data_IF_796085716815
#
_entry.id   IF_796085716815
#
_cell.length_a   1.000
_cell.length_b   1.000
_cell.length_c   1.000
_cell.angle_alpha   90.00
_cell.angle_beta   90.00
_cell.angle_gamma   90.00
#
_symmetry.space_group_name_H-M   'P 1'
#
loop_
_entity.id
_entity.type
_entity.pdbx_description
1 polymer ?
#
# COMPACT_ATOMS: atom_id res chain seq x y z
N UNK A 1 -54.65 4.58 -13.55
CA UNK A 1 -55.29 5.78 -12.82
C UNK A 1 -54.42 6.50 -12.05
N UNK A 2 -54.79 7.80 -13.26
CA UNK A 2 -54.30 9.19 -12.59
C UNK A 2 -53.29 9.43 -11.77
N UNK A 3 -52.32 10.25 -11.75
CA UNK A 3 -51.53 11.76 -12.08
C UNK A 3 -51.72 12.29 -10.79
N UNK A 4 -50.92 13.36 -10.25
CA UNK A 4 -50.98 14.74 -9.77
C UNK A 4 -51.31 14.89 -8.06
N UNK A 5 -50.56 15.57 -7.22
CA UNK A 5 -50.00 17.13 -7.87
C UNK A 5 -48.51 17.58 -7.17
N UNK A 6 -48.02 18.41 -7.72
CA UNK A 6 -47.63 19.73 -7.40
C UNK A 6 -48.38 20.87 -6.62
N UNK A 7 -48.27 21.63 -5.59
CA UNK A 7 -48.68 22.85 -5.34
C UNK A 7 -47.73 23.15 -3.81
N UNK A 8 -46.77 24.09 -3.63
CA UNK A 8 -46.83 25.60 -3.47
C UNK A 8 -47.45 26.11 -2.36
N UNK A 9 -46.25 26.76 -1.36
CA UNK A 9 -46.65 28.15 -1.02
C UNK A 9 -45.36 29.05 -0.32
N UNK A 10 -45.33 30.17 -1.06
CA UNK A 10 -44.30 30.99 -0.82
C UNK A 10 -44.92 32.17 0.30
N UNK A 11 -43.77 32.83 1.18
CA UNK A 11 -43.65 34.34 1.91
C UNK A 11 -44.90 34.38 3.03
N UNK A 12 -43.74 35.14 3.78
CA UNK A 12 -43.88 36.25 4.49
C UNK A 12 -42.71 36.99 5.27
N UNK A 13 -42.08 37.75 5.48
CA UNK A 13 -41.88 39.28 5.10
C UNK A 13 -41.63 39.42 6.60
N UNK A 14 -40.33 40.27 6.71
CA UNK A 14 -40.02 41.58 6.66
C UNK A 14 -39.93 41.91 8.38
N UNK A 15 -39.65 42.89 8.97
CA UNK A 15 -38.04 43.91 8.55
C UNK A 15 -37.57 44.51 10.05
N UNK A 16 -36.63 45.04 10.25
CA UNK A 16 -35.31 46.07 10.59
C UNK A 16 -35.97 46.42 12.16
N UNK A 17 -34.62 46.81 13.00
CA UNK A 17 -34.51 48.29 12.87
C UNK A 17 -33.01 48.41 13.37
N UNK A 18 -31.32 47.87 13.29
CA UNK A 18 -31.01 49.56 13.27
C UNK A 18 -30.63 49.95 15.04
N UNK A 19 -29.21 49.75 15.14
CA UNK A 19 -28.69 50.90 15.80
C UNK A 19 -26.87 50.65 15.95
N UNK A 20 -26.52 52.26 15.60
CA UNK A 20 -25.27 51.95 15.21
C UNK A 20 -24.25 52.82 16.44
N UNK A 21 -23.12 52.56 16.51
CA UNK A 21 -21.51 53.10 16.34
C UNK A 21 -21.61 54.19 17.21
N UNK A 22 -20.33 54.13 17.95
CA UNK A 22 -19.18 55.58 18.21
C UNK A 22 -17.86 54.76 18.40
N UNK A 23 -16.76 55.65 18.40
CA UNK A 23 -16.34 56.19 17.93
C UNK A 23 -14.54 56.49 17.92
N UNK A 24 -13.54 56.44 16.37
CA UNK A 24 -12.61 56.96 17.27
C UNK A 24 -12.16 58.20 17.23
N UNK A 25 -11.07 58.73 17.75
CA UNK A 25 -10.82 59.90 17.94
C UNK A 25 -9.19 60.07 18.39
N UNK A 26 -8.31 60.63 17.49
CA UNK A 26 -6.89 61.16 17.15
C UNK A 26 -6.27 61.94 18.13
N UNK A 27 -5.43 61.98 18.54
CA UNK A 27 -5.01 63.23 18.83
C UNK A 27 -3.02 62.97 19.68
N UNK A 28 -2.40 63.98 18.53
CA UNK A 28 -1.16 64.18 18.38
C UNK A 28 -0.51 64.78 19.67
N UNK A 29 0.90 65.01 19.98
CA UNK A 29 2.37 65.68 19.87
C UNK A 29 3.31 65.06 21.10
N UNK A 30 4.37 65.38 20.79
CA UNK A 30 6.02 65.55 20.79
C UNK A 30 6.23 65.12 22.52
N UNK A 31 7.81 64.57 22.31
CA UNK A 31 8.79 65.07 22.44
C UNK A 31 9.06 65.23 24.28
N UNK A 32 9.82 64.54 24.86
CA UNK A 32 10.42 65.13 26.21
C UNK A 32 11.56 64.12 26.32
N UNK A 33 12.97 64.47 26.01
CA UNK A 33 14.13 63.65 26.69
C UNK A 33 14.39 63.93 28.43
N UNK A 34 14.50 62.67 29.29
CA UNK A 34 15.45 62.81 30.12
C UNK A 34 16.45 61.84 30.01
N UNK A 35 17.35 61.65 30.61
CA UNK A 35 18.56 61.06 31.10
C UNK A 35 18.07 60.08 32.44
N UNK A 36 18.54 59.02 33.29
CA UNK A 36 19.17 58.51 33.96
C UNK A 36 19.34 57.36 34.00
N UNK A 37 20.63 57.22 34.26
CA UNK A 37 21.70 56.08 34.84
C UNK A 37 20.90 54.65 34.39
N UNK A 38 21.84 53.88 33.74
CA UNK A 38 22.33 52.29 34.36
C UNK A 38 21.77 52.23 36.42
N UNK A 39 20.59 50.80 35.86
CA UNK A 39 21.31 49.49 37.29
C UNK A 39 20.75 48.41 36.07
N UNK A 40 22.35 47.60 36.55
CA UNK A 40 22.29 45.93 35.70
C UNK A 40 21.31 45.30 36.99
N UNK A 41 20.43 44.73 36.70
CA UNK A 41 19.64 43.56 36.54
C UNK A 41 18.97 42.60 36.06
N UNK A 42 20.49 41.88 35.95
CA UNK A 42 20.59 40.50 34.81
C UNK A 42 18.67 39.51 35.64
N UNK A 43 17.74 39.19 34.78
CA UNK A 43 17.27 37.84 35.36
C UNK A 43 15.72 38.25 34.49
N UNK A 44 15.46 37.87 33.23
CA UNK A 44 14.11 36.79 32.56
C UNK A 44 14.05 36.70 31.01
N UNK A 45 15.16 35.73 30.90
CA UNK A 45 14.74 35.25 28.93
C UNK A 45 14.23 34.16 29.50
N UNK A 46 13.14 34.96 28.86
CA UNK A 46 12.05 33.10 28.71
C UNK A 46 12.71 32.56 27.34
N UNK A 47 13.47 31.25 27.64
CA UNK A 47 14.20 30.14 26.89
C UNK A 47 12.59 29.68 26.10
N UNK A 48 12.65 30.19 25.08
CA UNK A 48 11.66 29.53 23.89
C UNK A 48 12.37 28.73 23.28
N UNK A 49 12.22 27.29 24.33
CA UNK A 49 12.35 26.15 23.47
C UNK A 49 11.71 25.34 22.21
N UNK A 50 11.82 26.54 21.30
CA UNK A 50 12.13 25.32 20.54
C UNK A 50 12.59 24.20 20.13
N UNK A 51 11.97 23.30 21.11
CA UNK A 51 12.40 21.66 20.56
C UNK A 51 12.01 21.83 19.52
N UNK A 52 13.26 21.61 18.60
CA UNK A 52 12.71 21.11 17.06
C UNK A 52 12.78 19.48 16.97
N UNK A 53 11.20 19.24 16.77
CA UNK A 53 10.35 18.01 17.04
C UNK A 53 11.62 17.16 15.51
N UNK A 54 12.52 16.40 16.27
CA UNK A 54 13.27 15.54 15.22
C UNK A 54 12.51 14.63 14.85
N UNK A 55 12.01 14.82 13.51
CA UNK A 55 11.33 14.58 11.93
C UNK A 55 12.06 12.64 12.28
N UNK A 56 10.58 11.67 12.62
CA UNK A 56 10.61 9.88 12.56
C UNK A 56 11.34 10.33 11.55
N UNK A 57 12.04 8.81 11.63
CA UNK A 57 13.05 7.80 10.55
C UNK A 57 11.79 7.48 9.34
N UNK A 58 10.60 7.15 10.11
CA UNK A 58 9.68 6.44 9.20
C UNK A 58 9.03 7.86 8.43
N UNK A 59 9.44 9.39 8.68
CA UNK A 59 7.59 10.17 8.71
C UNK A 59 7.89 9.98 7.19
N UNK A 60 8.48 9.82 6.02
CA UNK A 60 8.30 10.19 5.29
C UNK A 60 7.64 9.16 4.49
N UNK A 61 7.80 7.88 4.59
CA UNK A 61 6.55 6.51 4.27
C UNK A 61 5.59 7.34 4.99
N UNK A 62 4.72 7.54 5.91
CA UNK A 62 4.02 8.01 6.72
C UNK A 62 3.05 8.79 5.55
N UNK A 63 4.02 10.17 5.27
CA UNK A 63 3.74 11.13 4.70
C UNK A 63 3.08 10.71 3.21
N UNK A 64 3.79 9.38 2.80
CA UNK A 64 2.85 9.20 1.47
C UNK A 64 1.72 8.86 0.90
N UNK A 65 0.98 8.32 2.77
CA UNK A 65 -0.39 8.57 2.92
C UNK A 65 -1.78 8.93 2.73
N UNK A 66 -2.34 8.68 1.41
CA UNK A 66 -3.54 9.38 1.51
C UNK A 66 -4.99 9.08 1.58
N UNK A 67 -5.86 9.48 2.70
CA UNK A 67 -5.63 10.79 2.95
C UNK A 67 -4.92 10.81 4.34
N UNK A 68 -4.33 12.12 4.58
CA UNK A 68 -4.15 12.57 5.57
C UNK A 68 -4.24 12.22 7.27
N UNK A 69 -5.15 11.17 7.32
CA UNK A 69 -5.93 10.95 8.31
C UNK A 69 -5.68 9.75 8.81
N UNK A 70 -5.28 9.04 8.36
CA UNK A 70 -4.35 7.58 8.31
C UNK A 70 -3.25 7.79 8.98
N UNK A 71 -2.18 8.85 8.83
CA UNK A 71 -1.09 8.82 9.12
C UNK A 71 -0.41 8.87 10.38
N UNK A 72 -1.26 9.32 11.37
CA UNK A 72 -1.44 9.04 12.89
C UNK A 72 -2.46 8.69 13.32
N UNK A 73 -2.35 8.69 15.15
CA UNK A 73 -2.84 8.44 15.60
C UNK A 73 -4.51 9.20 16.26
N UNK A 74 -3.96 10.67 15.88
CA UNK A 74 -5.27 11.88 16.74
C UNK A 74 -6.34 11.62 16.36
N UNK A 75 -6.86 12.47 17.70
CA UNK A 75 -8.40 11.55 17.47
C UNK A 75 -8.95 10.37 17.82
N UNK A 76 -8.28 9.33 17.60
CA UNK A 76 -8.71 8.12 18.26
C UNK A 76 -8.38 7.83 19.67
N UNK A 77 -10.00 7.34 20.40
CA UNK A 77 -9.99 7.32 21.83
C UNK A 77 -10.32 5.63 22.02
N UNK A 78 -9.60 4.65 22.03
CA UNK A 78 -9.78 3.12 22.03
C UNK A 78 -9.95 2.79 23.25
N UNK A 79 -10.57 2.00 23.77
CA UNK A 79 -10.61 1.30 25.05
C UNK A 79 -9.31 0.84 26.13
N UNK A 80 -9.18 1.11 27.23
CA UNK A 80 -7.85 0.02 27.91
C UNK A 80 -8.13 -1.20 27.51
N UNK A 81 -6.71 -1.45 26.70
CA UNK A 81 -6.86 -3.17 26.37
C UNK A 81 -7.50 -3.77 25.48
N UNK A 82 -7.84 -2.70 24.60
CA UNK A 82 -8.75 -3.27 22.98
C UNK A 82 -7.51 -4.33 22.32
N UNK A 83 -7.99 -4.52 21.51
CA UNK A 83 -7.52 -5.56 20.57
C UNK A 83 -7.25 -5.06 19.18
N UNK A 84 -6.21 -4.73 18.67
CA UNK A 84 -6.70 -4.94 17.00
C UNK A 84 -5.59 -6.03 16.30
N UNK A 85 -6.31 -7.02 15.13
CA UNK A 85 -5.22 -8.03 14.51
C UNK A 85 -5.02 -7.62 13.97
N UNK A 86 -3.85 -7.80 12.52
CA UNK A 86 -3.54 -7.54 11.74
C UNK A 86 -2.73 -8.84 11.15
N UNK A 87 -3.20 -8.88 10.36
CA UNK A 87 -3.19 -10.83 9.15
C UNK A 87 -2.56 -9.88 7.94
N UNK A 88 -1.52 -10.19 7.81
CA UNK A 88 -0.26 -10.53 6.89
C UNK A 88 -0.74 -11.59 6.04
N UNK A 89 -0.12 -11.77 4.33
CA UNK A 89 0.25 -12.89 3.88
C UNK A 89 1.81 -13.66 4.20
N UNK A 90 2.52 -13.13 4.95
CA UNK A 90 3.73 -13.81 5.51
C UNK A 90 4.21 -13.09 6.99
N UNK A 91 5.24 -14.05 7.62
CA UNK A 91 5.86 -13.25 8.27
C UNK A 91 7.32 -12.88 8.14
N UNK A 92 7.70 -13.33 7.23
CA UNK A 92 9.43 -13.40 6.84
C UNK A 92 10.06 -12.64 6.12
N UNK A 93 9.46 -12.85 4.66
CA UNK A 93 9.90 -12.17 3.77
C UNK A 93 9.95 -10.23 3.99
N UNK A 94 10.53 -9.60 3.64
CA UNK A 94 11.11 -8.54 3.49
C UNK A 94 9.74 -7.57 3.69
N UNK A 95 9.22 -7.78 2.56
CA UNK A 95 7.78 -6.98 2.31
C UNK A 95 6.51 -7.16 4.04
N UNK A 96 6.50 -8.40 4.46
CA UNK A 96 5.70 -8.45 5.70
C UNK A 96 6.61 -8.33 6.52
N UNK A 97 7.76 -8.08 6.70
CA UNK A 97 8.42 -7.73 8.01
C UNK A 97 8.21 -5.93 7.91
N UNK A 98 8.57 -5.27 6.72
CA UNK A 98 7.86 -3.78 7.38
C UNK A 98 6.79 -3.51 7.30
N UNK A 99 5.48 -4.63 6.68
CA UNK A 99 4.09 -3.94 7.34
C UNK A 99 4.06 -4.30 9.02
N UNK A 100 4.15 -5.48 9.10
CA UNK A 100 4.83 -5.61 10.70
C UNK A 100 5.19 -4.60 11.49
N UNK A 101 6.33 -3.92 11.05
CA UNK A 101 6.96 -2.97 12.11
C UNK A 101 5.97 -1.72 11.89
N UNK A 102 5.33 -1.17 10.69
CA UNK A 102 4.76 -0.56 10.56
C UNK A 102 3.41 -0.53 11.41
N UNK A 103 2.88 -1.82 11.76
CA UNK A 103 1.63 -2.18 12.59
C UNK A 103 1.83 -2.01 14.05
N UNK A 104 3.13 -2.31 14.23
CA UNK A 104 3.65 -2.48 15.82
C UNK A 104 3.85 -1.01 16.03
N UNK A 105 4.41 -0.37 14.87
CA UNK A 105 4.45 1.79 15.45
C UNK A 105 3.03 2.34 15.60
N UNK A 106 2.28 2.15 14.95
CA UNK A 106 0.63 2.05 14.69
C UNK A 106 0.57 2.08 16.32
N UNK A 107 0.17 0.78 16.49
CA UNK A 107 0.20 0.36 17.58
C UNK A 107 1.12 1.18 19.34
N UNK A 108 1.90 1.83 18.84
CA UNK A 108 3.11 2.33 19.91
C UNK A 108 2.88 4.11 19.84
N UNK A 109 2.16 4.52 18.63
CA UNK A 109 1.84 6.20 18.91
C UNK A 109 0.22 6.10 19.37
N UNK A 110 -0.73 5.06 18.98
CA UNK A 110 -2.22 5.23 19.48
C UNK A 110 -1.89 5.13 20.94
N UNK A 111 -1.07 4.15 21.93
CA UNK A 111 -0.39 4.34 23.12
C UNK A 111 -0.20 5.22 23.90
N UNK A 112 1.21 5.72 22.97
CA UNK A 112 1.40 7.21 23.54
C UNK A 112 0.78 8.12 23.58
N UNK A 113 -0.38 8.63 22.44
CA UNK A 113 -1.10 9.34 22.35
C UNK A 113 -2.62 9.24 23.53
N UNK A 114 -2.77 8.17 23.90
CA UNK A 114 -3.74 7.63 24.91
C UNK A 114 -2.97 7.58 26.47
N UNK A 115 -2.17 7.68 26.49
CA UNK A 115 -1.10 7.43 27.51
C UNK A 115 -1.40 6.36 28.49
N UNK A 116 -1.49 5.20 27.29
CA UNK A 116 -1.61 3.51 27.88
C UNK A 116 -0.72 2.67 28.38
N UNK A 117 -0.44 2.20 29.35
CA UNK A 117 0.75 1.20 29.48
C UNK A 117 0.88 0.32 30.20
N UNK A 118 1.32 -1.01 29.89
CA UNK A 118 1.22 -2.22 30.17
C UNK A 118 0.07 -3.24 30.50
N UNK A 119 -0.71 -3.15 31.01
CA UNK A 119 -2.20 -3.60 30.59
C UNK A 119 -3.33 -3.26 30.08
N UNK A 120 -3.11 -1.59 30.35
CA UNK A 120 -4.19 -0.55 30.02
C UNK A 120 -3.78 -0.86 28.21
N UNK A 121 -2.44 -0.63 27.46
CA UNK A 121 -1.77 -0.64 26.43
C UNK A 121 -3.10 -1.53 25.44
N UNK A 122 -3.02 -1.05 24.21
CA UNK A 122 -4.11 -1.14 22.85
C UNK A 122 -3.07 -2.33 22.68
N UNK A 123 -3.55 -3.76 22.11
CA UNK A 123 -2.70 -4.74 21.85
C UNK A 123 -2.82 -4.76 20.17
N UNK A 124 -1.90 -4.18 19.55
CA UNK A 124 -1.84 -4.79 18.18
C UNK A 124 -1.05 -5.48 17.65
N UNK A 125 -1.87 -6.71 17.32
CA UNK A 125 -0.99 -8.38 16.81
C UNK A 125 -0.84 -8.29 15.57
N UNK A 126 0.39 -8.56 14.68
CA UNK A 126 0.73 -9.25 13.60
C UNK A 126 0.55 -10.35 13.75
N UNK A 127 -0.09 -10.98 12.50
CA UNK A 127 0.27 -12.51 12.76
C UNK A 127 0.15 -13.07 10.87
N UNK A 128 0.27 -14.14 10.40
CA UNK A 128 0.48 -14.62 8.89
C UNK A 128 0.99 -15.52 9.05
N UNK A 129 0.56 -16.56 7.84
CA UNK A 129 0.95 -18.29 7.42
C UNK A 129 2.42 -18.05 7.16
N UNK A 130 3.25 -19.31 7.50
CA UNK A 130 4.60 -19.36 7.61
C UNK A 130 4.39 -19.11 5.96
N UNK A 131 3.82 -19.60 4.95
CA UNK A 131 4.13 -19.41 3.56
C UNK A 131 2.73 -18.71 2.68
N UNK A 132 3.05 -17.74 2.12
CA UNK A 132 1.86 -16.61 1.60
C UNK A 132 1.03 -17.04 0.39
N UNK A 133 1.20 -18.74 0.22
CA UNK A 133 0.21 -19.14 -0.88
C UNK A 133 -0.95 -19.97 0.17
N UNK A 134 -0.39 -20.18 0.92
CA UNK A 134 -0.93 -20.98 1.91
C UNK A 134 -2.43 -20.49 2.32
N UNK A 135 -3.51 -20.55 1.67
CA UNK A 135 -4.63 -19.82 1.71
C UNK A 135 -5.42 -20.53 3.26
N UNK A 136 -5.22 -21.96 3.35
CA UNK A 136 -5.93 -22.75 4.72
C UNK A 136 -5.30 -22.11 5.98
N UNK A 137 -4.06 -21.51 6.10
CA UNK A 137 -3.41 -21.75 7.05
C UNK A 137 -3.38 -20.29 7.47
N UNK A 138 -3.97 -19.27 6.64
CA UNK A 138 -3.99 -17.92 6.48
C UNK A 138 -5.87 -17.79 7.02
N UNK A 139 -6.35 -18.64 6.88
CA UNK A 139 -8.39 -19.43 6.90
C UNK A 139 -7.72 -19.16 8.22
N UNK A 140 -7.50 -20.27 8.81
CA UNK A 140 -7.03 -20.63 10.18
C UNK A 140 -6.72 -19.87 11.44
N UNK A 141 -5.55 -18.80 11.05
CA UNK A 141 -5.34 -17.65 11.41
C UNK A 141 -6.31 -16.70 11.73
N UNK A 142 -7.37 -16.60 10.63
CA UNK A 142 -7.99 -15.80 10.66
C UNK A 142 -9.39 -16.10 11.72
N UNK A 143 -9.71 -17.30 11.60
CA UNK A 143 -10.48 -18.31 12.87
C UNK A 143 -10.09 -17.83 14.07
N UNK A 144 -8.82 -18.35 14.37
CA UNK A 144 -8.06 -18.04 16.39
C UNK A 144 -8.25 -17.00 16.23
N UNK A 145 -8.37 -15.47 15.26
CA UNK A 145 -7.67 -14.01 15.51
C UNK A 145 -9.38 -13.70 16.19
N UNK A 146 -10.89 -14.20 14.94
CA UNK A 146 -11.81 -14.01 15.32
C UNK A 146 -12.03 -14.69 17.05
N UNK A 147 -11.57 -15.56 17.16
CA UNK A 147 -12.28 -16.14 18.39
C UNK A 147 -11.52 -15.49 19.68
N UNK A 148 -10.64 -14.51 19.60
CA UNK A 148 -10.30 -13.33 20.26
C UNK A 148 -11.00 -12.19 20.60
N UNK A 149 -12.45 -12.06 19.77
CA UNK A 149 -13.33 -11.01 19.71
C UNK A 149 -12.28 -9.58 19.83
N UNK A 150 -11.42 -9.61 18.59
CA UNK A 150 -10.94 -8.44 18.33
C UNK A 150 -12.16 -7.13 18.29
N UNK A 151 -11.26 -6.07 18.64
CA UNK A 151 -11.95 -4.65 18.41
C UNK A 151 -12.04 -4.31 17.04
N UNK A 152 -11.42 -4.68 15.87
CA UNK A 152 -11.12 -4.21 14.76
C UNK A 152 -9.95 -5.87 14.15
N UNK A 153 -10.22 -6.18 12.90
CA UNK A 153 -9.14 -6.68 11.93
C UNK A 153 -9.27 -6.36 10.82
N UNK A 154 -7.76 -5.89 10.18
CA UNK A 154 -7.52 -5.69 9.17
C UNK A 154 -6.81 -7.30 8.77
N UNK A 155 -6.84 -7.16 7.14
CA UNK A 155 -6.04 -8.70 6.12
C UNK A 155 -5.59 -8.64 5.45
N UNK A 156 -4.81 -8.81 4.67
CA UNK A 156 -4.32 -8.85 3.28
C UNK A 156 -4.30 -10.24 2.67
N UNK A 157 -5.96 -10.46 2.05
CA UNK A 157 -6.12 -11.85 1.71
C UNK A 157 -5.50 -12.77 0.70
N UNK A 158 -4.92 -13.74 0.21
CA UNK A 158 -4.23 -14.51 -0.28
C UNK A 158 -4.78 -14.83 -1.55
N UNK A 159 -6.14 -15.22 -0.99
CA UNK A 159 -7.05 -15.61 -2.41
C UNK A 159 -8.47 -15.04 -1.98
N UNK A 160 -8.85 -13.98 -3.32
CA UNK A 160 -9.85 -13.54 -2.75
C UNK A 160 -11.42 -14.13 -2.66
N UNK A 161 -11.34 -15.23 -3.03
CA UNK A 161 -12.97 -15.94 -2.35
C UNK A 161 -12.53 -16.63 -1.25
N UNK A 162 -11.35 -16.33 -0.53
CA UNK A 162 -11.14 -17.70 0.60
C UNK A 162 -11.72 -17.22 1.77
N UNK A 163 -12.15 -16.23 2.15
CA UNK A 163 -12.61 -15.40 3.32
C UNK A 163 -13.76 -15.04 3.98
N UNK A 164 -14.76 -15.66 2.38
CA UNK A 164 -16.22 -14.60 2.57
C UNK A 164 -17.07 -15.29 4.12
N UNK A 165 -16.36 -16.36 4.45
CA UNK A 165 -16.99 -17.21 5.46
C UNK A 165 -16.87 -16.45 6.59
N UNK A 166 -15.74 -16.25 7.08
CA UNK A 166 -15.04 -15.73 8.17
C UNK A 166 -15.80 -14.51 8.27
N UNK A 167 -15.62 -13.39 7.37
CA UNK A 167 -16.13 -12.32 7.31
C UNK A 167 -17.51 -12.03 8.04
N UNK A 168 -18.00 -13.02 7.14
CA UNK A 168 -19.77 -12.85 7.70
C UNK A 168 -19.53 -13.05 9.11
N UNK A 169 -18.73 -14.00 9.61
CA UNK A 169 -18.91 -14.38 10.99
C UNK A 169 -18.28 -13.10 11.98
N UNK A 170 -17.07 -12.03 11.65
CA UNK A 170 -17.04 -11.09 12.26
C UNK A 170 -18.15 -9.86 11.81
N UNK A 171 -18.50 -9.94 10.81
CA UNK A 171 -19.90 -9.11 10.71
C UNK A 171 -20.82 -9.39 11.91
N UNK A 172 -21.46 -10.42 11.88
CA UNK A 172 -22.28 -10.83 13.02
C UNK A 172 -21.92 -10.40 14.39
N UNK A 173 -20.91 -10.74 14.77
CA UNK A 173 -19.67 -10.44 15.89
C UNK A 173 -19.65 -9.07 16.44
N UNK A 174 -19.88 -8.01 14.89
CA UNK A 174 -19.67 -6.87 15.48
C UNK A 174 -18.43 -6.54 15.40
N UNK A 175 -17.31 -7.53 14.85
CA UNK A 175 -15.56 -6.97 14.29
C UNK A 175 -15.81 -6.30 13.05
N UNK A 176 -15.53 -5.05 12.76
CA UNK A 176 -14.85 -4.58 11.51
C UNK A 176 -13.88 -4.77 10.90
N UNK A 177 -13.85 -5.01 9.80
CA UNK A 177 -13.00 -5.85 8.87
C UNK A 177 -12.65 -4.50 7.92
N UNK A 178 -11.11 -4.51 7.77
CA UNK A 178 -10.57 -3.99 6.80
C UNK A 178 -9.29 -4.80 6.07
N UNK A 179 -9.42 -4.50 5.04
CA UNK A 179 -8.55 -4.96 4.51
C UNK A 179 -6.81 -4.13 3.91
N UNK A 180 -6.06 -4.91 3.25
CA UNK A 180 -4.79 -4.27 3.26
C UNK A 180 -4.03 -5.02 2.33
N UNK A 181 -3.23 -4.19 1.30
CA UNK A 181 -2.28 -4.85 0.32
C UNK A 181 -3.32 -5.66 -1.02
N UNK A 182 -3.92 -6.96 -0.43
CA UNK A 182 -4.70 -7.52 -1.47
C UNK A 182 -6.16 -7.79 -0.69
N UNK A 183 -6.87 -7.53 -1.39
CA UNK A 183 -8.67 -7.37 -1.03
C UNK A 183 -9.69 -8.55 -1.83
N UNK A 184 -10.68 -8.28 -1.01
CA UNK A 184 -11.86 -9.29 -2.28
C UNK A 184 -13.31 -8.36 -2.53
N UNK A 185 -13.67 -8.93 -3.30
CA UNK A 185 -15.48 -7.52 -3.30
C UNK A 185 -16.02 -7.69 -2.06
N UNK A 186 -15.83 -8.22 -0.94
CA UNK A 186 -16.63 -8.46 0.20
C UNK A 186 -17.18 -7.09 0.62
N UNK A 187 -18.94 -7.12 0.54
CA UNK A 187 -19.03 -5.42 0.86
C UNK A 187 -19.20 -5.14 1.97
N UNK A 188 -18.81 -5.53 3.33
CA UNK A 188 -18.68 -5.72 4.69
C UNK A 188 -17.40 -4.86 4.83
N UNK A 189 -16.44 -4.99 4.24
CA UNK A 189 -15.00 -4.14 4.21
C UNK A 189 -15.37 -2.77 4.46
N UNK A 190 -15.08 -2.35 5.81
CA UNK A 190 -14.66 -0.84 6.00
C UNK A 190 -13.57 0.23 5.65
N UNK A 191 -12.37 -0.11 5.23
CA UNK A 191 -11.33 0.29 3.87
C UNK A 191 -10.70 -0.89 3.58
N UNK A 192 -10.07 -0.01 2.29
CA UNK A 192 -8.97 -1.15 2.00
C UNK A 192 -7.87 0.17 1.92
N UNK A 193 -6.71 -0.40 2.32
CA UNK A 193 -5.29 0.21 2.39
C UNK A 193 -4.61 -0.51 1.50
N UNK A 194 -4.41 0.11 0.17
CA UNK A 194 -3.26 -0.33 -0.43
C UNK A 194 -2.44 0.55 -1.74
N UNK A 195 -1.16 0.48 -1.99
CA UNK A 195 -0.98 1.20 -3.07
C UNK A 195 -2.14 1.12 -4.37
N UNK A 196 -2.11 2.37 -5.09
CA UNK A 196 -3.07 2.11 -6.23
C UNK A 196 -2.14 1.34 -7.14
N UNK A 197 -3.10 0.23 -7.53
CA UNK A 197 -2.12 -0.88 -8.06
C UNK A 197 -2.48 -0.91 -9.71
N UNK A 198 -3.48 0.00 -9.91
CA UNK A 198 -4.25 0.33 -10.93
C UNK A 198 -3.43 1.30 -12.30
N UNK A 199 -2.93 2.47 -10.85
CA UNK A 199 -1.98 3.65 -11.26
C UNK A 199 -0.65 2.67 -11.50
N UNK A 200 -0.34 2.46 -10.66
CA UNK A 200 1.31 1.88 -10.61
C UNK A 200 1.54 1.14 -11.61
N UNK A 201 0.60 -0.14 -12.05
CA UNK A 201 1.43 -0.90 -12.84
C UNK A 201 1.04 0.07 -14.39
N UNK A 202 -0.06 0.76 -14.73
CA UNK A 202 -0.32 1.71 -15.97
C UNK A 202 0.91 2.64 -15.77
N UNK A 203 1.39 3.00 -15.16
CA UNK A 203 2.59 3.43 -15.19
C UNK A 203 4.25 2.53 -15.20
N UNK A 204 4.29 1.64 -15.01
CA UNK A 204 4.79 -0.01 -15.43
C UNK A 204 4.91 -0.16 -16.63
N UNK A 205 3.60 -0.21 -17.45
CA UNK A 205 3.21 -0.77 -18.23
C UNK A 205 3.97 0.47 -19.55
N UNK A 206 3.68 2.20 -19.32
CA UNK A 206 4.43 2.84 -19.79
C UNK A 206 5.83 3.07 -19.88
N UNK A 207 6.27 2.91 -18.92
CA UNK A 207 7.67 3.16 -18.66
C UNK A 207 8.49 1.48 -19.91
N UNK A 208 7.70 0.69 -19.39
CA UNK A 208 8.56 -0.59 -20.72
C UNK A 208 8.31 -0.46 -21.92
N UNK A 209 7.04 0.42 -22.24
CA UNK A 209 6.72 0.80 -23.77
C UNK A 209 7.93 1.77 -23.92
N UNK A 210 8.20 2.62 -23.17
CA UNK A 210 9.45 3.79 -23.32
C UNK A 210 10.51 3.78 -23.85
N UNK A 211 11.09 2.57 -22.94
CA UNK A 211 12.35 1.68 -22.61
C UNK A 211 12.62 0.78 -23.59
N UNK A 212 11.39 0.34 -24.65
CA UNK A 212 11.31 -0.79 -25.53
C UNK A 212 11.53 0.46 -26.80
N UNK A 213 11.25 1.83 -26.83
CA UNK A 213 11.07 2.23 -28.02
C UNK A 213 9.39 1.65 -28.70
N UNK A 214 8.60 1.60 -27.88
CA UNK A 214 7.31 1.49 -28.06
C UNK A 214 7.15 0.74 -29.20
N UNK A 215 7.70 -0.24 -29.11
CA UNK A 215 7.46 -1.60 -30.41
C UNK A 215 8.17 -3.15 -29.53
N UNK A 216 7.42 -4.18 -29.97
CA UNK A 216 8.50 -5.52 -29.65
C UNK A 216 7.60 -6.32 -28.79
N UNK A 217 7.82 -7.47 -28.37
CA UNK A 217 7.30 -8.50 -27.83
C UNK A 217 7.55 -8.62 -26.48
N UNK A 218 6.42 -8.77 -25.41
CA UNK A 218 6.40 -8.58 -23.99
C UNK A 218 6.16 -9.67 -23.11
N UNK A 219 6.41 -10.11 -22.05
CA UNK A 219 6.24 -11.52 -21.04
C UNK A 219 5.83 -10.75 -20.07
N UNK A 220 5.00 -10.73 -19.44
CA UNK A 220 4.17 -11.02 -17.61
C UNK A 220 4.61 -12.27 -17.25
N UNK A 221 5.29 -11.70 -15.71
CA UNK A 221 5.36 -12.99 -14.64
C UNK A 221 4.75 -12.44 -13.64
N UNK A 222 3.62 -12.91 -13.10
CA UNK A 222 2.67 -12.95 -12.03
C UNK A 222 2.56 -13.70 -11.28
N UNK A 223 2.79 -13.29 -9.88
CA UNK A 223 3.40 -13.97 -8.95
C UNK A 223 2.35 -15.00 -8.36
N UNK A 224 0.57 -14.84 -9.23
CA UNK A 224 -0.26 -15.85 -8.70
C UNK A 224 -1.85 -15.31 -10.15
N UNK A 225 -2.66 -16.30 -9.63
CA UNK A 225 -3.65 -15.96 -10.12
C UNK A 225 -5.13 -15.43 -9.78
N UNK A 226 -4.59 -15.56 -8.68
CA UNK A 226 -5.84 -15.75 -7.22
C UNK A 226 -5.98 -14.63 -6.52
N UNK A 227 -5.06 -13.58 -6.44
CA UNK A 227 -5.04 -12.50 -5.27
C UNK A 227 -5.63 -10.85 -6.50
N UNK A 228 -6.17 -10.19 -5.42
CA UNK A 228 -6.77 -9.11 -6.33
C UNK A 228 -5.43 -8.54 -6.88
N UNK A 229 -4.87 -8.18 -5.97
CA UNK A 229 -3.66 -6.83 -6.56
C UNK A 229 -2.91 -8.02 -7.83
N UNK A 230 -2.69 -8.97 -7.96
CA UNK A 230 -1.96 -9.93 -9.02
C UNK A 230 -2.81 -9.26 -10.03
N UNK A 231 -4.24 -9.68 -9.91
CA UNK A 231 -5.12 -9.33 -11.42
C UNK A 231 -5.29 -7.61 -11.93
N UNK A 232 -4.98 -7.07 -10.74
CA UNK A 232 -5.56 -5.63 -10.93
C UNK A 232 -4.24 -4.85 -11.78
N UNK A 233 -2.69 -5.73 -11.07
CA UNK A 233 -1.53 -5.39 -11.62
C UNK A 233 -1.61 -5.42 -13.16
N UNK A 234 -2.09 -6.66 -13.53
CA UNK A 234 -2.14 -7.43 -14.68
C UNK A 234 -3.40 -7.12 -15.47
N UNK A 235 -4.42 -6.89 -15.15
CA UNK A 235 -5.17 -6.26 -16.09
C UNK A 235 -4.99 -4.69 -16.43
N UNK A 236 -4.33 -3.81 -15.56
CA UNK A 236 -4.26 -2.47 -15.58
C UNK A 236 -2.96 -2.17 -16.60
N UNK A 237 -1.88 -3.32 -16.68
CA UNK A 237 -0.28 -3.19 -17.55
C UNK A 237 -1.29 -3.63 -18.68
N UNK A 238 -2.28 -5.03 -19.01
CA UNK A 238 -2.48 -5.60 -20.13
C UNK A 238 -3.38 -4.15 -21.11
N UNK A 239 -3.97 -3.74 -20.12
CA UNK A 239 -5.11 -2.38 -20.56
C UNK A 239 -4.76 -1.35 -21.53
N UNK A 240 -3.38 -0.93 -20.86
CA UNK A 240 -2.90 0.41 -21.04
C UNK A 240 -2.28 -0.56 -22.27
N UNK A 241 -1.07 -1.23 -22.52
CA UNK A 241 -0.29 -2.00 -23.95
C UNK A 241 -1.58 -1.93 -25.09
N UNK A 242 -2.36 -2.88 -24.47
CA UNK A 242 -3.50 -2.88 -25.41
C UNK A 242 -3.84 -1.03 -26.53
N UNK A 243 -4.26 -0.46 -25.01
CA UNK A 243 -4.93 1.20 -25.59
C UNK A 243 -3.90 1.44 -26.22
N UNK A 244 -2.89 1.87 -25.72
CA UNK A 244 -1.85 3.28 -26.07
C UNK A 244 -0.77 2.40 -26.66
N UNK A 245 0.21 1.28 -26.89
CA UNK A 245 0.79 0.97 -27.59
C UNK A 245 0.65 -0.41 -28.60
N UNK A 246 -0.23 0.27 -29.65
CA UNK A 246 -0.24 -0.92 -30.90
C UNK A 246 1.08 -1.78 -31.35
N UNK A 247 1.89 -1.47 -31.05
CA UNK A 247 2.99 -1.95 -31.66
C UNK A 247 3.80 -3.08 -30.50
N UNK A 248 3.68 -3.12 -29.47
CA UNK A 248 3.48 -3.92 -28.26
C UNK A 248 3.15 -5.09 -28.53
N UNK A 249 3.36 -6.17 -28.23
CA UNK A 249 2.37 -7.74 -28.36
C UNK A 249 2.57 -8.29 -27.30
N UNK A 250 1.93 -8.51 -25.92
CA UNK A 250 1.74 -9.73 -24.92
C UNK A 250 1.72 -10.72 -25.18
N UNK A 251 3.05 -11.75 -25.56
CA UNK A 251 3.00 -12.68 -26.37
C UNK A 251 2.69 -14.27 -25.34
N UNK A 252 3.01 -13.93 -23.90
CA UNK A 252 3.24 -15.16 -22.67
C UNK A 252 2.93 -13.75 -21.37
N UNK A 253 1.63 -14.37 -20.73
CA UNK A 253 1.59 -14.57 -19.48
C UNK A 253 1.54 -15.42 -18.47
N UNK A 254 2.32 -15.51 -17.80
CA UNK A 254 3.15 -16.94 -16.99
C UNK A 254 2.33 -16.44 -15.55
N UNK A 255 1.66 -17.09 -14.76
CA UNK A 255 0.91 -16.87 -12.98
C UNK A 255 1.62 -18.00 -12.88
N UNK A 256 2.45 -18.00 -11.35
CA UNK A 256 3.60 -19.20 -10.70
C UNK A 256 2.44 -19.64 -10.32
N UNK A 257 1.44 -20.07 -9.30
CA UNK A 257 0.63 -20.65 -9.49
C UNK A 257 -0.06 -21.64 -10.38
N UNK A 258 0.10 -21.46 -11.87
CA UNK A 258 -0.30 -22.23 -12.62
C UNK A 258 1.02 -23.18 -13.50
N UNK A 259 2.29 -23.31 -12.79
CA UNK A 259 3.17 -24.44 -13.10
C UNK A 259 2.95 -25.46 -13.91
N UNK A 260 2.06 -26.16 -12.98
CA UNK A 260 1.22 -27.52 -13.67
C UNK A 260 1.38 -27.83 -14.76
N UNK A 261 0.53 -26.30 -14.85
CA UNK A 261 -0.17 -26.08 -16.53
C UNK A 261 0.60 -26.10 -17.89
N UNK A 262 1.41 -25.30 -17.33
CA UNK A 262 2.99 -25.26 -17.73
C UNK A 262 3.59 -26.31 -18.45
N UNK A 263 3.96 -26.87 -17.21
CA UNK A 263 4.48 -28.19 -17.05
C UNK A 263 4.20 -29.45 -18.48
N UNK A 264 2.96 -29.16 -18.06
CA UNK A 264 1.92 -29.92 -19.24
C UNK A 264 1.78 -29.49 -20.69
N UNK A 265 1.82 -28.34 -20.97
CA UNK A 265 2.19 -27.96 -22.53
C UNK A 265 3.73 -27.80 -22.88
N UNK A 266 4.89 -28.14 -21.79
CA UNK A 266 5.69 -28.30 -22.22
C UNK A 266 5.89 -29.96 -22.89
N UNK A 267 5.60 -30.61 -22.54
CA UNK A 267 5.59 -32.37 -22.38
C UNK A 267 4.90 -32.60 -23.62
N UNK A 268 3.98 -31.69 -23.67
CA UNK A 268 2.94 -31.67 -25.24
C UNK A 268 3.48 -31.36 -26.22
N UNK A 269 4.43 -29.78 -25.89
CA UNK A 269 4.52 -29.22 -27.25
C UNK A 269 6.26 -29.80 -27.55
N UNK A 270 7.08 -30.47 -26.86
CA UNK A 270 8.05 -30.47 -26.86
C UNK A 270 8.43 -32.05 -27.36
N UNK A 271 7.33 -33.00 -27.04
CA UNK A 271 7.29 -34.40 -26.73
C UNK A 271 8.24 -35.13 -25.67
N UNK A 272 8.53 -34.49 -24.53
CA UNK A 272 9.60 -35.03 -23.88
C UNK A 272 9.18 -36.37 -23.14
N UNK A 273 9.93 -36.67 -22.85
CA UNK A 273 9.34 -38.58 -22.14
C UNK A 273 9.46 -37.88 -20.62
N UNK A 274 9.76 -36.66 -20.31
CA UNK A 274 9.48 -36.41 -18.81
C UNK A 274 8.31 -36.17 -18.40
N UNK A 275 8.14 -36.47 -16.94
CA UNK A 275 6.99 -37.08 -16.09
C UNK A 275 6.30 -35.01 -15.46
N UNK A 276 5.76 -34.39 -15.54
CA UNK A 276 6.24 -33.20 -14.33
C UNK A 276 6.26 -32.98 -13.68
N UNK A 277 6.27 -34.12 -12.73
CA UNK A 277 6.52 -34.22 -11.44
C UNK A 277 8.53 -34.01 -11.77
N UNK A 278 8.85 -34.42 -12.39
CA UNK A 278 10.79 -33.61 -12.77
C UNK A 278 10.72 -32.63 -13.66
N UNK A 279 9.83 -32.30 -14.37
CA UNK A 279 9.87 -30.59 -14.45
C UNK A 279 9.98 -29.25 -13.56
N UNK A 280 11.50 -29.06 -13.63
CA UNK A 280 11.59 -27.67 -12.46
C UNK A 280 11.10 -26.48 -12.67
N UNK A 281 10.57 -25.17 -12.02
CA UNK A 281 10.18 -24.31 -12.53
C UNK A 281 11.37 -23.23 -13.61
N UNK A 282 12.50 -23.34 -13.42
CA UNK A 282 13.30 -23.07 -14.35
C UNK A 282 13.86 -23.41 -15.64
N UNK A 283 13.00 -25.07 -15.39
CA UNK A 283 13.26 -25.35 -17.27
C UNK A 283 11.56 -24.95 -17.66
N UNK A 284 10.84 -24.72 -16.95
CA UNK A 284 9.39 -24.14 -17.32
C UNK A 284 9.53 -22.57 -17.94
N UNK A 285 9.85 -21.46 -17.31
CA UNK A 285 10.65 -20.53 -17.70
C UNK A 285 11.48 -20.30 -19.00
N UNK A 286 12.58 -21.55 -19.41
CA UNK A 286 13.47 -21.78 -20.18
C UNK A 286 12.63 -22.08 -21.55
N UNK A 287 11.91 -22.66 -21.41
CA UNK A 287 10.79 -23.04 -22.26
C UNK A 287 9.92 -21.83 -23.05
N UNK A 288 9.60 -20.98 -22.02
CA UNK A 288 8.83 -19.94 -22.42
C UNK A 288 9.28 -18.89 -23.34
N UNK A 289 10.68 -18.43 -22.50
CA UNK A 289 12.07 -18.02 -23.17
C UNK A 289 12.46 -18.26 -24.86
N UNK A 290 12.19 -20.09 -25.03
CA UNK A 290 12.78 -19.85 -26.18
C UNK A 290 11.49 -20.51 -26.82
N UNK A 291 10.57 -20.38 -26.54
CA UNK A 291 8.94 -20.36 -27.12
C UNK A 291 8.88 -18.60 -27.83
N UNK A 292 9.29 -17.88 -27.35
CA UNK A 292 9.57 -16.15 -27.22
C UNK A 292 10.49 -15.73 -27.57
N UNK A 293 11.93 -15.78 -28.22
CA UNK A 293 12.75 -15.77 -28.52
C UNK A 293 13.55 -14.20 -28.87
N UNK A 294 11.85 -13.56 -29.48
CA UNK A 294 11.98 -12.22 -29.84
C UNK A 294 11.31 -11.33 -28.59
N UNK A 295 11.55 -11.67 -27.27
CA UNK A 295 10.51 -11.04 -26.27
C UNK A 295 11.96 -9.51 -25.96
N UNK A 296 11.24 -8.70 -25.66
CA UNK A 296 11.69 -7.11 -25.81
C UNK A 296 11.79 -7.13 -24.72
N UNK A 297 10.73 -7.02 -23.99
CA UNK A 297 10.41 -6.85 -22.56
C UNK A 297 10.06 -7.79 -21.94
N UNK A 298 9.92 -7.42 -20.27
CA UNK A 298 9.62 -8.19 -19.23
C UNK A 298 8.84 -7.04 -18.11
N UNK A 299 7.35 -7.62 -17.55
CA UNK A 299 6.80 -7.07 -16.64
C UNK A 299 6.60 -8.21 -15.46
N UNK A 300 7.45 -7.81 -14.57
CA UNK A 300 7.53 -8.96 -13.63
C UNK A 300 6.38 -8.09 -11.84
N UNK A 301 5.58 -8.67 -11.55
CA UNK A 301 4.43 -8.13 -10.79
C UNK A 301 4.51 -8.10 -9.46
N UNK A 302 5.69 -8.61 -8.50
CA UNK A 302 6.47 -8.50 -7.19
C UNK A 302 7.56 -9.35 -7.31
N UNK A 303 8.21 -9.33 -6.49
CA UNK A 303 10.04 -9.78 -6.43
C UNK A 303 10.09 -11.14 -6.49
N UNK A 304 9.41 -11.87 -6.28
CA UNK A 304 9.30 -13.16 -6.63
C UNK A 304 8.98 -13.89 -8.36
N UNK A 305 8.80 -13.15 -8.68
CA UNK A 305 8.06 -12.70 -10.34
C UNK A 305 9.54 -11.90 -10.39
N UNK A 306 10.14 -11.30 -10.62
CA UNK A 306 11.40 -10.68 -10.97
C UNK A 306 12.54 -11.74 -10.55
N UNK A 307 12.17 -12.09 -9.42
CA UNK A 307 13.72 -12.88 -9.21
C UNK A 307 14.02 -14.33 -9.95
N UNK A 308 12.44 -14.78 -10.91
CA UNK A 308 12.35 -15.48 -12.11
C UNK A 308 13.05 -15.12 -13.29
N UNK A 309 12.71 -13.85 -14.07
CA UNK A 309 13.27 -13.35 -15.16
C UNK A 309 14.44 -12.93 -14.62
N UNK A 310 15.02 -12.86 -13.54
CA UNK A 310 16.70 -11.77 -13.55
C UNK A 310 17.57 -13.58 -13.21
N UNK A 311 16.73 -14.57 -12.40
CA UNK A 311 17.63 -15.84 -13.00
C UNK A 311 17.61 -16.14 -14.18
N UNK A 312 16.99 -16.21 -15.06
CA UNK A 312 16.64 -16.43 -16.55
C UNK A 312 17.64 -15.81 -17.28
N UNK A 313 17.78 -14.36 -16.94
CA UNK A 313 18.42 -13.52 -17.44
C UNK A 313 20.09 -13.93 -17.34
N UNK A 314 20.26 -14.17 -16.40
CA UNK A 314 21.73 -14.86 -16.01
C UNK A 314 22.12 -16.28 -16.74
N UNK A 315 21.19 -17.52 -16.58
CA UNK A 315 21.06 -18.70 -17.32
C UNK A 315 21.11 -18.69 -18.57
N UNK A 316 20.46 -17.89 -19.63
CA UNK A 316 20.30 -17.74 -20.66
C UNK A 316 21.02 -16.44 -21.35
N UNK A 317 21.67 -15.96 -20.48
CA UNK A 317 22.57 -14.67 -20.88
C UNK A 317 21.49 -13.86 -21.97
N UNK A 318 20.31 -13.99 -21.51
CA UNK A 318 19.45 -13.12 -22.01
C UNK A 318 19.14 -11.82 -21.54
N UNK A 319 18.58 -10.55 -21.88
CA UNK A 319 18.54 -9.04 -21.70
C UNK A 319 17.56 -8.28 -22.05
N UNK A 320 15.83 -8.46 -21.94
CA UNK A 320 15.28 -7.89 -22.02
C UNK A 320 14.73 -6.46 -21.35
N UNK A 321 14.23 -5.69 -21.62
CA UNK A 321 14.06 -4.42 -20.27
C UNK A 321 12.94 -4.88 -18.94
N UNK A 322 13.39 -4.74 -18.42
CA UNK A 322 12.57 -5.25 -17.08
C UNK A 322 12.15 -3.68 -16.28
N UNK A 323 10.69 -4.35 -16.20
CA UNK A 323 10.12 -3.31 -15.20
C UNK A 323 9.56 -4.44 -14.28
N UNK A 324 9.21 -3.84 -12.88
CA UNK A 324 7.91 -4.29 -12.16
C UNK A 324 7.66 -3.99 -10.65
N UNK A 325 7.96 -4.94 -9.84
CA UNK A 325 7.57 -3.88 -8.08
C UNK A 325 8.40 -4.86 -7.14
N UNK A 326 8.50 -4.01 -6.08
CA UNK A 326 8.94 -4.29 -4.75
C UNK A 326 10.79 -4.37 -5.07
N UNK A 327 10.90 -4.72 -3.64
CA UNK A 327 12.83 -4.13 -3.81
C UNK A 327 13.12 -5.54 -2.49
N UNK A 328 13.81 -6.02 -2.97
CA UNK A 328 15.18 -7.02 -2.14
C UNK A 328 16.44 -6.42 -2.58
N UNK A 329 17.30 -7.58 -1.64
CA UNK A 329 18.58 -6.94 -1.88
C UNK A 329 19.40 -7.44 -3.43
N UNK A 330 18.81 -8.38 -4.11
CA UNK A 330 18.79 -8.85 -5.35
C UNK A 330 18.21 -7.68 -6.04
N UNK A 331 17.18 -7.48 -6.08
CA UNK A 331 16.57 -6.56 -6.78
C UNK A 331 16.98 -5.22 -7.27
N UNK A 332 17.79 -4.74 -6.02
CA UNK A 332 18.45 -3.55 -5.79
C UNK A 332 20.18 -3.82 -6.62
N UNK A 333 20.67 -4.65 -6.25
CA UNK A 333 21.85 -4.79 -6.83
C UNK A 333 21.45 -4.95 -8.91
N UNK A 334 21.02 -5.91 -8.88
CA UNK A 334 19.98 -6.34 -9.91
C UNK A 334 20.00 -4.49 -10.40
N UNK A 335 19.23 -3.86 -10.29
CA UNK A 335 18.86 -2.16 -10.01
C UNK A 335 19.90 -1.33 -10.74
N UNK A 336 20.97 -1.69 -9.52
CA UNK A 336 22.14 -0.65 -9.70
C UNK A 336 23.29 -1.39 -10.49
N UNK A 337 23.42 -2.81 -11.07
CA UNK A 337 24.18 -3.27 -12.56
C UNK A 337 23.57 -2.85 -13.50
N UNK A 338 21.98 -2.49 -13.51
CA UNK A 338 21.09 -1.51 -14.87
C UNK A 338 20.53 -3.02 -15.76
N UNK A 339 20.54 -4.35 -14.82
CA UNK A 339 19.57 -5.26 -15.13
C UNK A 339 18.59 -5.43 -15.31
N UNK A 340 17.80 -4.18 -14.50
CA UNK A 340 16.25 -3.76 -14.21
C UNK A 340 16.35 -2.17 -14.75
N UNK A 341 15.30 -1.97 -15.47
CA UNK A 341 15.24 -0.60 -15.89
C UNK A 341 14.04 0.04 -14.67
N UNK A 342 13.32 -0.45 -14.02
CA UNK A 342 12.76 0.40 -13.48
C UNK A 342 11.96 -0.23 -12.11
N UNK A 343 11.40 -0.25 -10.96
CA UNK A 343 10.90 -0.80 -10.06
C UNK A 343 9.95 0.04 -9.53
N UNK A 344 8.41 -0.07 -9.43
CA UNK A 344 7.38 0.31 -8.36
C UNK A 344 7.83 -0.12 -7.12
N UNK A 345 8.28 0.87 -6.49
CA UNK A 345 8.98 0.87 -5.24
C UNK A 345 7.41 1.05 -4.08
N UNK A 346 6.80 -0.35 -3.63
CA UNK A 346 5.56 0.05 -2.35
C UNK A 346 5.99 0.71 -0.78
N UNK A 347 5.30 1.13 -0.23
CA UNK A 347 5.31 1.39 1.24
C UNK A 347 4.62 1.15 1.88
N UNK A 348 5.08 -0.85 2.34
CA UNK A 348 4.43 -1.64 3.29
C UNK A 348 4.58 -1.36 4.41
N UNK A 349 5.74 -0.43 5.55
CA UNK A 349 5.68 -0.03 6.57
C UNK A 349 4.49 1.15 6.56
N UNK A 350 3.84 1.66 5.71
CA UNK A 350 2.84 2.47 5.69
C UNK A 350 1.19 1.79 5.70
N UNK A 351 1.62 0.33 4.88
CA UNK A 351 0.52 -0.09 5.02
C UNK A 351 0.17 -0.37 6.32
N UNK A 352 1.12 -1.17 6.78
CA UNK A 352 0.43 -1.79 8.16
C UNK A 352 0.72 -0.55 9.39
N UNK A 353 1.26 0.44 9.08
CA UNK A 353 0.40 1.93 10.11
C UNK A 353 -1.06 2.18 9.70
N UNK A 354 -1.25 2.50 8.25
CA UNK A 354 -2.73 3.06 8.15
C UNK A 354 -3.99 1.62 8.27
N UNK A 355 -3.55 0.59 8.06
CA UNK A 355 -4.44 -0.52 8.42
C UNK A 355 -5.14 -0.70 10.17
N UNK A 356 -3.76 -0.13 10.09
CA UNK A 356 -3.93 -0.41 12.34
C UNK A 356 -4.58 1.05 12.32
N UNK A 357 -4.86 2.42 11.78
CA UNK A 357 -5.23 3.35 12.11
C UNK A 357 -6.36 3.22 11.89
N UNK A 358 -6.79 2.77 10.29
CA UNK A 358 -8.29 2.51 9.66
C UNK A 358 -9.00 1.26 10.64
N UNK A 359 -8.39 0.46 10.77
CA UNK A 359 -9.00 -0.60 12.07
C UNK A 359 -9.44 0.12 13.49
N UNK A 360 -8.34 1.00 14.24
CA UNK A 360 -9.00 1.63 15.30
C UNK A 360 -10.01 2.54 15.18
N UNK A 361 -10.45 3.35 13.70
CA UNK A 361 -11.04 4.44 13.25
C UNK A 361 -12.70 3.10 13.23
N UNK A 362 -12.41 2.23 12.44
CA UNK A 362 -13.44 1.17 11.93
C UNK A 362 -14.22 1.11 13.86
N UNK A 363 -13.54 0.50 14.61
CA UNK A 363 -13.83 0.37 16.11
C UNK A 363 -14.69 0.87 16.85
N UNK A 364 -13.63 2.55 16.37
CA UNK A 364 -14.48 3.74 17.17
C UNK A 364 -16.04 4.16 16.53
N UNK A 365 -16.30 3.54 15.12
CA UNK A 365 -17.14 3.87 14.50
C UNK A 365 -16.95 5.55 13.80
N UNK A 366 -15.76 5.93 13.70
CA UNK A 366 -15.27 7.21 13.45
C UNK A 366 -15.92 7.46 11.70
N UNK A 367 -16.00 6.09 11.10
CA UNK A 367 -15.86 6.27 9.82
C UNK A 367 -14.80 5.95 9.24
N UNK A 368 -14.74 5.22 7.97
CA UNK A 368 -13.46 5.52 7.13
C UNK A 368 -13.65 5.62 5.44
N UNK A 369 -12.80 6.51 4.81
CA UNK A 369 -12.59 6.72 3.39
C UNK A 369 -12.82 5.11 3.10
N UNK A 370 -13.44 4.80 1.63
CA UNK A 370 -13.30 3.66 1.05
C UNK A 370 -11.92 2.69 0.98
N UNK A 371 -11.17 3.96 1.00
CA UNK A 371 -9.65 3.25 -0.23
C UNK A 371 -8.49 4.29 0.36
N UNK A 372 -7.85 3.80 1.09
CA UNK A 372 -6.67 4.43 1.68
C UNK A 372 -5.25 4.17 0.97
N UNK A 373 -4.86 5.31 0.03
CA UNK A 373 -3.91 5.00 -0.88
C UNK A 373 -2.13 5.47 -0.10
N UNK A 374 -1.39 4.24 -0.03
CA UNK A 374 -0.38 4.48 1.16
C UNK A 374 0.82 4.42 0.21
N UNK A 375 0.44 5.09 -1.27
CA UNK A 375 1.41 5.32 -2.31
C UNK A 375 2.45 4.36 -3.13
N UNK A 376 3.42 4.93 -3.94
CA UNK A 376 4.27 4.25 -4.05
C UNK A 376 5.24 5.44 -4.98
N UNK A 377 6.59 4.95 -5.10
CA UNK A 377 7.85 5.47 -5.65
C UNK A 377 8.21 4.56 -6.74
N UNK A 378 8.42 5.41 -7.63
CA UNK A 378 8.68 5.24 -9.29
C UNK A 378 10.59 4.99 -9.10
N UNK A 379 11.49 3.93 -9.37
CA UNK A 379 12.71 3.75 -8.70
C UNK A 379 13.30 3.36 -10.13
N UNK A 380 14.46 3.92 -10.63
CA UNK A 380 15.34 3.42 -11.95
C UNK A 380 16.79 3.67 -11.06
N UNK A 381 17.92 3.43 -11.76
CA UNK A 381 19.24 3.75 -11.34
C UNK A 381 19.77 5.11 -11.32
N UNK A 382 18.87 6.03 -12.34
CA UNK A 382 19.03 7.31 -12.20
C UNK A 382 18.75 8.15 -10.96
N UNK A 383 17.81 7.81 -10.40
CA UNK A 383 16.86 8.78 -9.64
C UNK A 383 17.50 7.87 -8.29
N UNK A 384 18.02 6.41 -8.02
CA UNK A 384 18.48 6.06 -6.62
C UNK A 384 18.59 6.96 -5.90
N UNK A 385 19.48 7.60 -6.02
CA UNK A 385 20.21 8.69 -5.08
C UNK A 385 19.39 9.42 -4.57
N UNK A 386 18.17 9.67 -5.40
CA UNK A 386 17.76 10.87 -4.62
C UNK A 386 17.29 11.11 -2.99
N UNK A 387 17.34 12.16 -2.44
CA UNK A 387 16.88 12.34 -1.05
C UNK A 387 15.43 11.34 -0.84
N UNK A 388 14.47 11.84 -1.89
CA UNK A 388 13.05 11.44 -1.49
C UNK A 388 12.89 9.89 -1.80
N UNK A 389 13.82 9.41 -2.76
CA UNK A 389 13.77 7.45 -3.10
C UNK A 389 14.10 7.06 -2.20
N UNK A 390 15.40 7.79 -0.84
CA UNK A 390 16.18 6.79 -0.49
C UNK A 390 15.51 7.20 0.93
N UNK A 391 14.61 8.44 0.89
CA UNK A 391 13.58 8.52 2.48
C UNK A 391 12.54 6.94 2.75
N UNK A 392 12.63 6.70 1.63
CA UNK A 392 11.22 5.89 1.30
C UNK A 392 11.72 4.23 0.91
N UNK A 393 13.02 4.01 0.45
CA UNK A 393 13.83 2.69 0.33
C UNK A 393 14.88 2.15 1.98
N UNK A 394 15.24 3.28 3.00
CA UNK A 394 15.80 3.06 4.08
C UNK A 394 14.51 3.09 5.29
#
# INVERSE_FOLDING_TARGET
MKKRCKMIIALLSAAMVLTACAKNTSDTDSNKANDTKTQDTSKDAAQDDTETEKTKEYQAKLDMIEPSAYRDARGLSLEEGAYISIIGKGTNDDFWVQVKKGAEQAGKDINEQLGYKGKKAVKVVYSGPSDKDNVDEQVNILDEELSRYPAALAISIADAKACEVQFDQAGWNGTPIVTFDSSSDYPGISAFVSTDNSASATEAANRLAEAMGESGEVMLFLQDSKSQVAQTRENAFVSQIQSAYPNITIVETYHMDQIDTYKNQMIQELATDKQAADITEEEVIDYLFEKHPNVKGCFASNSDAMELVLDEMERKNVSPFIVGYDVNDDSMEALKAGKIDGLVVQNPFGMGYAATIASARAALNMGNEAFVNTGYVWVTKQNLNDEAVQSILN
#
